data_IF_816586329233
#
_entry.id   IF_816586329233
#
_cell.length_a   1.000
_cell.length_b   1.000
_cell.length_c   1.000
_cell.angle_alpha   90.00
_cell.angle_beta   90.00
_cell.angle_gamma   90.00
#
_symmetry.space_group_name_H-M   'P 1'
#
loop_
_entity.id
_entity.type
_entity.pdbx_description
1 polymer ?
#
# COMPACT_ATOMS: atom_id res chain seq x y z
N UNK A 1 20.14 35.17 41.42
CA UNK A 1 19.84 35.68 40.12
C UNK A 1 20.17 34.61 38.76
N UNK A 2 21.28 34.26 38.52
CA UNK A 2 22.14 33.68 37.46
C UNK A 2 21.86 32.42 37.27
N UNK A 3 21.58 31.78 38.22
CA UNK A 3 21.22 30.11 38.85
C UNK A 3 20.05 29.98 38.52
N UNK A 4 18.99 31.45 38.47
CA UNK A 4 17.03 31.09 38.31
C UNK A 4 17.12 31.56 36.52
N UNK A 5 18.31 32.17 35.93
CA UNK A 5 18.13 32.21 34.29
C UNK A 5 18.72 30.86 33.92
N UNK A 6 19.29 30.18 34.36
CA UNK A 6 19.77 28.99 33.30
C UNK A 6 18.96 28.16 33.51
N UNK A 7 17.96 27.99 34.39
CA UNK A 7 16.62 27.26 34.23
C UNK A 7 16.15 27.06 33.44
N UNK A 8 15.30 28.47 33.62
CA UNK A 8 14.47 28.90 32.61
C UNK A 8 15.08 28.64 30.88
N UNK A 9 16.44 29.15 31.24
CA UNK A 9 17.13 28.93 29.57
C UNK A 9 16.80 27.28 29.28
N UNK A 10 17.27 26.26 29.96
CA UNK A 10 16.94 24.88 30.06
C UNK A 10 16.00 24.18 29.92
N UNK A 11 14.84 24.93 30.29
CA UNK A 11 13.37 24.04 29.85
C UNK A 11 13.20 24.76 28.94
N UNK A 12 13.03 26.15 27.93
CA UNK A 12 12.47 26.08 26.69
C UNK A 12 13.21 25.61 25.75
N UNK A 13 14.68 24.52 26.00
CA UNK A 13 15.33 23.26 24.83
C UNK A 13 14.32 22.61 24.63
N UNK A 14 13.38 22.13 25.99
CA UNK A 14 12.41 21.04 25.89
C UNK A 14 10.96 21.14 25.04
N UNK A 15 11.29 22.31 24.10
CA UNK A 15 9.35 22.99 23.84
C UNK A 15 9.79 23.17 22.25
N UNK A 16 10.79 22.70 21.42
CA UNK A 16 10.88 22.57 20.18
C UNK A 16 10.62 20.68 20.04
N UNK A 17 9.81 21.07 19.02
CA UNK A 17 9.21 19.89 17.99
C UNK A 17 8.44 18.59 18.73
N UNK A 18 6.93 19.14 18.61
CA UNK A 18 5.83 17.81 17.88
C UNK A 18 5.55 19.13 16.65
N UNK A 19 6.41 18.86 15.93
CA UNK A 19 5.51 19.39 14.61
C UNK A 19 5.30 18.04 14.15
N UNK A 20 3.70 17.32 14.02
CA UNK A 20 3.30 16.42 13.58
C UNK A 20 3.28 17.14 11.99
N UNK A 21 4.05 16.41 10.97
CA UNK A 21 4.11 16.85 9.72
C UNK A 21 2.94 15.95 9.10
N UNK A 22 2.29 16.67 8.58
CA UNK A 22 1.25 15.92 7.86
C UNK A 22 1.48 14.98 6.01
N UNK A 23 1.68 13.56 6.23
CA UNK A 23 2.27 12.75 5.14
C UNK A 23 1.09 13.35 4.28
N UNK A 24 1.78 13.88 3.05
CA UNK A 24 1.33 13.80 1.50
C UNK A 24 0.95 12.65 1.18
N UNK A 25 -0.58 12.34 0.33
CA UNK A 25 -1.29 11.65 -0.10
C UNK A 25 -0.18 10.64 -1.24
N UNK A 26 0.60 11.09 -1.96
CA UNK A 26 2.14 10.38 -2.57
C UNK A 26 3.11 9.80 -1.50
N UNK A 27 3.31 10.66 -0.39
CA UNK A 27 4.00 9.67 0.30
C UNK A 27 3.50 8.19 1.23
N UNK A 28 2.41 8.93 1.62
CA UNK A 28 1.82 7.48 1.98
C UNK A 28 1.47 6.43 0.93
N UNK A 29 1.44 6.83 -0.04
CA UNK A 29 1.34 5.44 -1.64
C UNK A 29 2.69 4.59 -1.56
N UNK A 30 3.92 5.75 -1.69
CA UNK A 30 5.11 5.22 -1.76
C UNK A 30 5.74 4.75 -0.46
N UNK A 31 5.23 4.73 0.92
CA UNK A 31 5.90 4.26 2.00
C UNK A 31 4.87 2.44 1.91
N UNK A 32 4.02 2.62 1.15
CA UNK A 32 2.63 1.46 0.91
C UNK A 32 3.61 0.43 0.04
N UNK A 33 4.23 1.21 -0.76
CA UNK A 33 4.75 0.27 -2.33
C UNK A 33 6.21 -0.52 -0.95
N UNK A 34 7.13 0.75 -0.58
CA UNK A 34 8.09 0.21 0.00
C UNK A 34 7.88 -0.78 0.89
N UNK A 35 7.00 -0.93 1.60
CA UNK A 35 6.84 -1.96 2.64
C UNK A 35 6.54 -3.09 2.14
N UNK A 36 5.87 -3.29 0.72
CA UNK A 36 4.91 -4.28 0.55
C UNK A 36 6.38 -4.81 -0.62
N UNK A 37 7.11 -4.15 -0.99
CA UNK A 37 8.40 -4.84 -1.65
C UNK A 37 9.38 -5.19 -0.58
N UNK A 38 9.45 -4.62 0.50
CA UNK A 38 10.23 -5.36 1.43
C UNK A 38 9.84 -6.45 2.18
N UNK A 39 8.02 -6.78 2.28
CA UNK A 39 7.92 -7.96 2.80
C UNK A 39 8.04 -8.92 2.07
N UNK A 40 7.78 -8.73 0.79
CA UNK A 40 7.78 -9.88 -0.48
C UNK A 40 8.96 -10.16 -0.74
N UNK A 41 10.14 -9.57 -0.52
CA UNK A 41 11.40 -9.73 -0.78
C UNK A 41 11.72 -10.54 0.35
N UNK A 42 12.07 -9.88 1.75
CA UNK A 42 12.11 -11.11 2.75
C UNK A 42 11.11 -12.75 2.60
N UNK A 43 9.91 -12.47 2.31
CA UNK A 43 9.13 -13.97 2.25
C UNK A 43 9.89 -14.59 1.52
N UNK A 44 9.46 -14.16 -0.32
CA UNK A 44 10.52 -15.01 -1.26
C UNK A 44 11.85 -15.48 -0.98
N UNK A 45 12.87 -14.83 -0.63
CA UNK A 45 14.09 -14.97 -0.24
C UNK A 45 14.81 -14.65 -2.25
N UNK A 46 14.85 -13.98 -2.54
CA UNK A 46 15.41 -13.54 -3.69
C UNK A 46 16.77 -13.37 -3.72
N UNK A 47 17.71 -14.00 -4.55
CA UNK A 47 19.23 -13.87 -5.08
C UNK A 47 19.11 -12.78 -5.59
N UNK A 48 20.27 -11.54 -5.41
CA UNK A 48 20.08 -10.58 -6.27
C UNK A 48 20.36 -10.94 -7.87
N UNK A 49 20.05 -11.87 -8.43
CA UNK A 49 20.28 -12.13 -9.91
C UNK A 49 18.78 -12.55 -9.96
N UNK A 50 18.14 -13.02 -9.42
CA UNK A 50 16.34 -13.28 -9.75
C UNK A 50 15.26 -12.07 -9.32
N UNK A 51 15.92 -10.95 -7.96
CA UNK A 51 15.51 -9.75 -8.01
C UNK A 51 15.35 -8.84 -9.11
N UNK A 52 16.92 -8.95 -9.74
CA UNK A 52 16.47 -7.57 -10.77
C UNK A 52 15.91 -8.36 -11.98
N UNK A 53 15.44 -9.45 -12.15
CA UNK A 53 14.85 -10.12 -13.02
C UNK A 53 12.60 -10.18 -12.58
N UNK A 54 12.79 -10.05 -11.27
CA UNK A 54 11.63 -10.58 -11.00
C UNK A 54 10.65 -9.36 -10.36
N UNK A 55 11.48 -8.31 -10.17
CA UNK A 55 10.79 -6.78 -9.77
C UNK A 55 10.54 -6.29 -10.94
N UNK A 56 11.35 -5.69 -12.20
CA UNK A 56 10.01 -5.60 -13.10
C UNK A 56 9.38 -5.99 -13.96
N UNK A 57 8.78 -7.26 -13.30
CA UNK A 57 7.59 -8.29 -13.85
C UNK A 57 6.71 -7.82 -12.92
N UNK A 58 6.55 -8.22 -11.92
CA UNK A 58 5.86 -7.92 -10.52
C UNK A 58 5.37 -6.12 -10.39
N UNK A 59 6.04 -5.22 -10.58
CA UNK A 59 6.12 -3.96 -10.92
C UNK A 59 4.81 -3.51 -12.03
N UNK A 60 4.78 -3.84 -12.88
CA UNK A 60 4.24 -4.45 -14.01
C UNK A 60 2.63 -5.19 -13.91
N UNK A 61 2.66 -6.49 -13.04
CA UNK A 61 1.85 -6.95 -12.97
C UNK A 61 0.73 -6.36 -11.34
N UNK A 62 1.36 -5.30 -10.60
CA UNK A 62 0.53 -4.66 -9.91
C UNK A 62 0.48 -3.73 -10.18
N UNK A 63 0.61 -2.70 -11.44
CA UNK A 63 0.41 -1.64 -11.56
C UNK A 63 -0.87 -2.11 -12.58
N UNK A 64 -0.85 -3.14 -13.03
CA UNK A 64 -1.95 -3.52 -13.99
C UNK A 64 -3.30 -4.13 -12.85
N UNK A 65 -2.65 -4.42 -11.53
CA UNK A 65 -4.04 -5.17 -10.73
C UNK A 65 -4.63 -3.92 -10.38
N UNK A 66 -3.94 -3.01 -9.54
CA UNK A 66 -4.30 -1.74 -8.85
C UNK A 66 -5.59 -1.07 -10.22
N UNK A 67 -4.61 -0.99 -11.53
CA UNK A 67 -6.20 0.07 -12.95
C UNK A 67 -7.59 -1.10 -12.71
N UNK A 68 -7.44 -2.37 -12.45
CA UNK A 68 -8.06 -3.00 -12.57
C UNK A 68 -9.66 -2.90 -10.87
N UNK A 69 -8.35 -2.54 -9.91
CA UNK A 69 -9.20 -2.74 -8.62
C UNK A 69 -9.62 -0.78 -8.33
N UNK A 70 -8.62 0.10 -9.06
CA UNK A 70 -9.65 1.20 -8.95
C UNK A 70 -10.65 1.50 -9.67
N UNK A 71 -11.32 0.95 -11.12
CA UNK A 71 -12.01 0.96 -11.65
C UNK A 71 -13.24 0.24 -11.29
N UNK A 72 -12.75 -1.05 -10.47
CA UNK A 72 -13.97 -1.55 -9.50
C UNK A 72 -14.27 -0.80 -8.63
N UNK A 73 -13.30 0.03 -7.70
CA UNK A 73 -13.81 0.97 -6.97
C UNK A 73 -14.73 1.98 -7.24
N UNK A 74 -14.11 2.65 -8.47
CA UNK A 74 -15.31 3.75 -8.99
C UNK A 74 -16.57 2.82 -9.63
N UNK A 75 -16.80 2.03 -10.07
CA UNK A 75 -18.08 1.19 -10.50
C UNK A 75 -18.73 1.39 -9.38
N UNK A 76 -18.09 0.80 -8.28
CA UNK A 76 -19.14 0.42 -7.04
C UNK A 76 -19.09 1.51 -6.02
N UNK A 77 -18.65 2.91 -6.17
CA UNK A 77 -18.82 4.11 -5.69
C UNK A 77 -19.90 4.44 -6.67
N UNK A 78 -20.00 4.39 -7.63
CA UNK A 78 -21.05 5.40 -8.51
C UNK A 78 -22.20 4.45 -7.90
N UNK A 79 -22.07 3.03 -8.16
CA UNK A 79 -23.52 2.47 -7.65
C UNK A 79 -24.29 3.01 -6.56
N UNK A 80 -23.35 3.03 -5.14
CA UNK A 80 -23.46 3.38 -3.91
C UNK A 80 -23.81 5.03 -3.94
N UNK A 81 -23.44 5.60 -4.52
CA UNK A 81 -23.69 7.00 -5.01
C UNK A 81 -25.16 7.87 -5.66
N UNK A 82 -24.95 7.31 -6.84
CA UNK A 82 -26.20 7.53 -8.01
C UNK A 82 -27.19 6.50 -8.35
N UNK A 83 -27.35 5.49 -7.66
CA UNK A 83 -28.19 4.51 -8.42
C UNK A 83 -29.86 4.74 -8.25
N UNK A 84 -30.09 5.88 -7.45
CA UNK A 84 -31.43 6.21 -7.86
C UNK A 84 -31.57 7.01 -9.32
N UNK A 85 -30.39 7.70 -9.78
CA UNK A 85 -30.85 8.55 -10.96
C UNK A 85 -30.40 7.98 -12.09
N UNK A 86 -29.70 6.30 -12.45
CA UNK A 86 -29.57 5.86 -13.34
C UNK A 86 -30.28 5.01 -14.04
N UNK A 87 -30.51 4.98 -15.36
CA UNK A 87 -31.24 3.73 -16.02
C UNK A 87 -31.11 2.66 -15.97
N UNK A 88 -32.14 1.36 -16.35
CA UNK A 88 -31.96 0.25 -16.09
C UNK A 88 -30.54 -0.02 -16.88
N UNK A 89 -30.85 0.63 -18.35
CA UNK A 89 -29.43 -0.08 -18.96
C UNK A 89 -28.22 0.28 -18.43
N UNK A 90 -28.20 1.71 -17.38
CA UNK A 90 -26.76 1.67 -17.20
C UNK A 90 -26.61 0.78 -15.96
N UNK A 91 -27.13 0.82 -14.87
CA UNK A 91 -27.65 -0.43 -14.33
C UNK A 91 -26.49 -1.63 -14.24
N UNK A 92 -27.57 -1.66 -15.62
CA UNK A 92 -26.82 -3.25 -16.41
C UNK A 92 -25.73 -2.98 -17.16
N UNK A 93 -25.05 -2.20 -17.92
CA UNK A 93 -23.61 -2.09 -17.68
C UNK A 93 -22.50 -1.76 -16.84
N UNK A 94 -23.11 -1.29 -15.56
CA UNK A 94 -22.10 -1.58 -14.14
C UNK A 94 -22.31 -2.92 -13.82
N UNK A 95 -23.61 -3.59 -13.86
CA UNK A 95 -23.36 -5.36 -13.35
C UNK A 95 -22.39 -5.99 -14.00
N UNK A 96 -22.24 -5.78 -15.69
CA UNK A 96 -21.42 -6.63 -15.99
C UNK A 96 -20.19 -6.26 -16.02
N UNK A 97 -19.90 -4.81 -15.93
CA UNK A 97 -18.62 -4.54 -15.35
C UNK A 97 -17.71 -5.02 -14.87
N UNK A 98 -18.76 -5.48 -13.60
CA UNK A 98 -17.96 -6.26 -12.49
C UNK A 98 -17.59 -7.69 -12.87
N UNK A 99 -18.47 -8.22 -14.01
CA UNK A 99 -18.09 -10.08 -14.54
C UNK A 99 -16.81 -9.69 -15.48
N UNK A 100 -17.40 -8.78 -16.28
CA UNK A 100 -15.68 -8.36 -17.40
C UNK A 100 -14.40 -8.01 -16.27
N UNK A 101 -14.42 -7.28 -15.24
CA UNK A 101 -13.47 -6.88 -14.64
C UNK A 101 -12.80 -8.12 -13.59
N UNK A 102 -13.49 -8.97 -13.37
CA UNK A 102 -13.41 -10.26 -12.95
C UNK A 102 -12.45 -11.31 -14.42
N UNK A 103 -12.74 -11.06 -14.93
CA UNK A 103 -12.36 -12.09 -16.15
C UNK A 103 -10.99 -11.42 -16.36
N UNK A 104 -11.17 -9.95 -16.37
CA UNK A 104 -9.62 -9.66 -16.82
C UNK A 104 -8.61 -9.34 -15.43
N UNK A 105 -9.12 -9.96 -14.85
CA UNK A 105 -8.03 -9.73 -13.59
C UNK A 105 -7.61 -11.55 -13.36
N UNK A 106 -8.37 -12.41 -13.93
CA UNK A 106 -7.80 -13.52 -14.10
C UNK A 106 -7.24 -13.93 -15.26
N UNK A 107 -7.21 -13.44 -16.36
CA UNK A 107 -6.36 -12.72 -17.27
C UNK A 107 -5.02 -13.06 -17.12
N UNK A 108 -4.84 -11.73 -16.06
CA UNK A 108 -3.86 -10.96 -15.94
C UNK A 108 -3.18 -12.05 -14.97
N UNK A 109 -3.73 -12.34 -14.11
CA UNK A 109 -3.10 -13.51 -13.47
C UNK A 109 -2.80 -14.74 -13.70
N UNK A 110 -3.52 -14.96 -14.91
CA UNK A 110 -2.87 -16.26 -16.00
C UNK A 110 -2.01 -15.97 -16.68
N UNK A 111 -1.44 -14.95 -17.08
CA UNK A 111 -0.06 -14.44 -17.69
C UNK A 111 0.95 -14.25 -17.18
N UNK A 112 0.79 -13.51 -15.78
CA UNK A 112 1.78 -13.49 -14.80
C UNK A 112 2.16 -14.73 -14.20
N UNK A 113 1.53 -15.75 -13.74
CA UNK A 113 1.81 -16.38 -13.73
C UNK A 113 3.14 -17.53 -14.47
N UNK A 114 2.57 -17.50 -15.66
CA UNK A 114 3.53 -18.18 -16.81
C UNK A 114 4.68 -17.52 -16.79
N UNK A 115 4.93 -15.95 -16.75
CA UNK A 115 6.01 -15.23 -16.63
C UNK A 115 6.87 -15.64 -15.15
N UNK A 116 5.98 -15.48 -13.85
CA UNK A 116 6.52 -15.85 -12.58
C UNK A 116 7.21 -17.11 -12.66
N UNK A 117 6.96 -18.18 -13.21
CA UNK A 117 7.20 -19.87 -13.42
C UNK A 117 8.81 -19.85 -14.62
N UNK A 118 8.85 -18.99 -14.99
CA UNK A 118 10.45 -18.57 -15.84
C UNK A 118 11.27 -18.10 -14.86
N UNK A 119 10.88 -17.36 -13.92
CA UNK A 119 12.13 -16.61 -13.24
C UNK A 119 12.48 -17.09 -11.59
N UNK A 120 10.91 -17.87 -11.09
CA UNK A 120 11.36 -18.50 -9.95
C UNK A 120 10.91 -19.96 -10.00
N UNK A 121 11.97 -20.68 -8.80
CA UNK A 121 11.59 -21.78 -8.53
C UNK A 121 9.75 -21.65 -7.94
N UNK A 122 9.43 -23.20 -8.28
CA UNK A 122 8.32 -23.71 -7.93
C UNK A 122 7.85 -23.14 -6.21
N UNK A 123 8.86 -23.16 -5.25
CA UNK A 123 9.07 -23.01 -3.76
C UNK A 123 8.64 -21.59 -3.65
N UNK A 124 9.56 -20.83 -4.73
CA UNK A 124 9.71 -19.18 -4.35
C UNK A 124 8.34 -18.97 -5.47
N UNK A 125 7.72 -18.94 -5.91
CA UNK A 125 6.22 -18.88 -6.44
C UNK A 125 5.14 -19.07 -5.61
N UNK A 126 5.33 -20.39 -4.58
CA UNK A 126 4.24 -20.53 -3.33
C UNK A 126 4.21 -19.23 -2.43
N UNK A 127 5.75 -19.11 -2.32
CA UNK A 127 6.12 -18.15 -1.11
C UNK A 127 5.64 -17.09 -1.65
N UNK A 128 5.98 -16.36 -3.24
CA UNK A 128 4.77 -15.40 -3.35
C UNK A 128 3.54 -15.41 -3.07
N UNK A 129 2.84 -15.98 -3.85
CA UNK A 129 1.20 -16.05 -3.52
C UNK A 129 0.62 -16.40 -1.76
N UNK A 130 1.75 -16.61 -0.88
CA UNK A 130 1.45 -16.93 0.12
C UNK A 130 1.76 -15.12 0.88
N UNK A 131 3.04 -14.83 0.76
CA UNK A 131 3.27 -13.47 1.12
C UNK A 131 1.83 -12.65 0.08
N UNK A 132 1.67 -11.93 -0.71
CA UNK A 132 0.86 -11.38 -1.09
C UNK A 132 -0.23 -11.88 -0.94
N UNK A 133 -1.13 -12.38 -0.40
CA UNK A 133 -2.27 -12.61 0.68
C UNK A 133 -1.85 -12.81 1.88
N UNK A 134 -0.79 -12.64 2.45
CA UNK A 134 -0.79 -12.43 4.01
C UNK A 134 -0.43 -11.01 4.05
N UNK A 135 0.11 -10.36 3.22
CA UNK A 135 0.21 -8.46 3.22
C UNK A 135 -0.92 -7.99 2.73
N UNK A 136 -2.29 -8.96 1.83
CA UNK A 136 -3.19 -8.37 1.77
C UNK A 136 -3.95 -8.17 3.28
N UNK A 137 -4.14 -9.04 3.70
CA UNK A 137 -4.93 -9.55 4.89
C UNK A 137 -4.11 -8.28 6.19
N UNK A 138 -3.39 -8.12 6.31
CA UNK A 138 -2.41 -7.61 7.06
C UNK A 138 -2.82 -6.05 6.91
N UNK A 139 -3.01 -5.77 5.52
CA UNK A 139 -3.71 -4.40 5.27
C UNK A 139 -5.30 -4.16 5.66
N UNK A 140 -5.85 -5.18 5.19
CA UNK A 140 -7.47 -5.16 6.08
C UNK A 140 -7.88 -5.49 7.40
N UNK A 141 -7.19 -5.90 7.64
CA UNK A 141 -6.64 -5.59 9.34
C UNK A 141 -6.65 -4.46 9.93
N UNK A 142 -5.64 -3.84 9.75
CA UNK A 142 -5.14 -2.25 9.85
C UNK A 142 -6.14 -1.24 9.50
N UNK A 143 -6.77 -1.45 8.57
CA UNK A 143 -7.69 -0.18 8.16
C UNK A 143 -8.93 -0.77 8.81
N UNK A 144 -9.65 -1.76 9.60
CA UNK A 144 -10.50 -2.44 10.23
C UNK A 144 -10.44 -1.59 11.57
N UNK A 145 -9.06 -1.71 12.41
CA UNK A 145 -8.70 -1.73 13.56
C UNK A 145 -8.52 0.29 13.07
N UNK A 146 -8.19 1.03 12.39
CA UNK A 146 -7.97 2.55 12.53
C UNK A 146 -9.89 2.87 12.58
N UNK A 147 -10.80 1.82 11.67
CA UNK A 147 -12.24 2.38 11.20
C UNK A 147 -12.83 2.18 13.08
N UNK A 148 -12.33 1.67 13.38
CA UNK A 148 -12.62 1.07 15.15
C UNK A 148 -12.42 2.37 16.18
N UNK A 149 -10.95 2.47 15.80
CA UNK A 149 -10.55 3.70 16.62
C UNK A 149 -11.16 5.10 16.45
N UNK A 150 -11.60 5.25 15.17
CA UNK A 150 -12.70 6.73 14.82
C UNK A 150 -13.55 6.34 15.01
N UNK A 151 -14.11 5.47 14.89
CA UNK A 151 -15.81 5.16 15.69
C UNK A 151 -16.36 5.51 17.37
N UNK A 152 -14.81 5.15 17.66
CA UNK A 152 -14.89 4.74 19.16
C UNK A 152 -14.49 6.44 20.11
N UNK A 153 -13.78 7.48 19.05
CA UNK A 153 -13.82 9.05 19.75
C UNK A 153 -14.68 10.25 19.15
N UNK A 154 -15.68 10.82 19.24
CA UNK A 154 -16.66 12.11 18.41
C UNK A 154 -15.69 12.73 18.49
N UNK A 155 -15.03 13.50 17.59
CA UNK A 155 -14.53 14.48 17.33
C UNK A 155 -13.10 14.69 16.88
N UNK A 156 -12.58 13.59 16.65
CA UNK A 156 -11.14 13.68 15.81
C UNK A 156 -11.16 13.64 14.19
N UNK A 157 -11.22 14.98 14.19
CA UNK A 157 -10.78 15.61 12.64
C UNK A 157 -9.69 14.36 11.96
N UNK A 158 -10.11 14.00 10.64
CA UNK A 158 -8.83 12.97 10.26
C UNK A 158 -7.47 13.27 9.87
N UNK A 159 -7.13 12.76 11.34
CA UNK A 159 -5.29 12.73 11.07
C UNK A 159 -4.66 12.09 11.17
N UNK A 160 -4.13 10.90 9.97
CA UNK A 160 -3.99 9.70 9.79
C UNK A 160 -2.65 10.40 10.10
N UNK A 161 -2.13 10.52 11.43
CA UNK A 161 -0.87 10.11 11.78
C UNK A 161 0.13 9.28 11.26
N UNK A 162 1.06 9.66 10.41
CA UNK A 162 2.45 9.01 10.20
C UNK A 162 3.07 7.69 10.71
N UNK A 163 2.92 7.63 12.00
CA UNK A 163 2.74 6.37 13.09
C UNK A 163 1.81 5.34 13.38
N UNK A 164 0.54 5.69 12.91
CA UNK A 164 -0.81 5.05 13.17
C UNK A 164 -0.90 3.71 11.75
N UNK A 165 -0.14 3.61 10.92
CA UNK A 165 -0.10 3.03 10.07
C UNK A 165 1.47 2.46 9.71
N UNK A 166 2.19 1.30 9.71
CA UNK A 166 3.44 1.36 9.34
C UNK A 166 4.42 1.06 10.71
N UNK A 167 4.47 -0.69 10.89
CA UNK A 167 5.55 -1.29 11.94
C UNK A 167 7.28 0.01 11.83
N UNK A 168 8.02 -0.19 12.69
CA UNK A 168 9.09 0.57 12.38
C UNK A 168 10.32 0.03 11.63
N UNK A 169 11.11 0.33 10.65
CA UNK A 169 11.81 -0.51 9.89
C UNK A 169 12.86 -1.55 10.47
N UNK A 170 12.99 -2.30 10.53
CA UNK A 170 14.13 -3.08 10.49
C UNK A 170 15.14 -2.51 9.91
N UNK A 171 16.19 -1.89 10.33
CA UNK A 171 17.35 -1.49 9.68
C UNK A 171 18.19 -2.05 8.54
N UNK A 172 18.59 -1.33 7.77
CA UNK A 172 19.82 -1.32 6.62
C UNK A 172 19.98 -2.66 5.52
N UNK A 173 19.16 -2.39 4.73
CA UNK A 173 19.98 -3.14 3.37
C UNK A 173 19.63 -2.47 1.81
N UNK A 174 18.47 -1.82 1.89
CA UNK A 174 17.85 -1.12 0.50
C UNK A 174 18.08 -0.06 -0.29
N UNK A 175 19.47 0.90 0.49
CA UNK A 175 19.30 2.68 -0.50
C UNK A 175 20.27 1.84 -1.65
N UNK A 176 20.44 1.23 -2.30
CA UNK A 176 21.71 0.87 -2.99
C UNK A 176 20.87 0.06 -4.41
N UNK A 177 19.34 0.40 -4.38
CA UNK A 177 18.90 0.11 -5.58
C UNK A 177 17.75 1.06 -6.38
N UNK A 178 17.51 3.12 -5.77
CA UNK A 178 16.90 3.66 -6.32
C UNK A 178 17.68 4.53 -7.03
N UNK A 179 19.07 4.60 -7.33
CA UNK A 179 19.58 5.82 -7.92
C UNK A 179 20.10 5.26 -9.18
N UNK A 180 18.87 5.12 -10.06
CA UNK A 180 19.67 5.32 -11.67
C UNK A 180 17.96 5.50 -12.21
N UNK A 181 18.06 6.33 -13.40
CA UNK A 181 17.20 6.82 -14.52
C UNK A 181 15.99 8.05 -13.38
N UNK A 182 16.78 9.00 -13.00
CA UNK A 182 15.91 10.00 -14.02
C UNK A 182 16.86 10.43 -14.72
N UNK A 183 16.93 11.58 -16.34
CA UNK A 183 18.04 12.38 -16.97
C UNK A 183 17.84 13.25 -16.37
#
# INVERSE_FOLDING_TARGET
>A
MNRVLAIIFLGMLFFSAYSQEKCSKAEQIQRFKDQKTSFISERIGLNDAASNRFWPVYNNYSHKKDSLIATRSMARRNLETNMANMTNAEKEALVDLQIRLRWQEAELDRHYHEKFKRILTVDQLIKLYQAEHEFRMRLIRQIRELNAKFMNEPGSDSEISCEGVFYKPLTTVWMAFSTDKVS
#
